data_IF_375175216272
#
_entry.id   IF_375175216272
#
_cell.length_a   1.000
_cell.length_b   1.000
_cell.length_c   1.000
_cell.angle_alpha   90.00
_cell.angle_beta   90.00
_cell.angle_gamma   90.00
#
_symmetry.space_group_name_H-M   'P 1'
#
loop_
_entity.id
_entity.type
_entity.pdbx_description
1 polymer ?
#
# COMPACT_ATOMS: atom_id res chain seq x y z
N UNK A 1 0.72 -12.45 -35.51
CA UNK A 1 0.82 -13.04 -34.30
C UNK A 1 0.98 -12.20 -33.45
N UNK A 2 0.31 -11.79 -32.32
CA UNK A 2 0.30 -10.92 -30.82
C UNK A 2 0.57 -12.46 -29.59
N UNK A 3 2.02 -12.56 -29.59
CA UNK A 3 2.50 -13.14 -28.74
C UNK A 3 1.87 -12.67 -27.09
N UNK A 4 1.03 -13.62 -26.94
CA UNK A 4 0.18 -13.12 -25.60
C UNK A 4 0.95 -13.14 -23.87
N UNK A 5 1.55 -12.69 -23.98
CA UNK A 5 2.57 -13.16 -22.88
C UNK A 5 1.60 -13.22 -21.38
N UNK A 6 1.47 -14.64 -21.07
CA UNK A 6 0.51 -14.99 -20.08
C UNK A 6 1.46 -14.64 -18.92
N UNK A 7 1.35 -13.29 -17.75
CA UNK A 7 2.50 -13.16 -17.03
C UNK A 7 1.57 -13.81 -15.56
N UNK A 8 1.99 -14.76 -15.39
CA UNK A 8 1.64 -15.44 -13.99
C UNK A 8 2.37 -14.43 -12.99
N UNK A 9 1.37 -13.97 -11.83
CA UNK A 9 1.55 -12.96 -10.86
C UNK A 9 2.26 -14.03 -10.02
N UNK A 10 3.29 -13.42 -9.51
CA UNK A 10 4.44 -13.50 -7.91
C UNK A 10 3.85 -12.85 -7.21
N UNK A 11 2.56 -12.01 -6.77
CA UNK A 11 1.87 -11.71 -5.67
C UNK A 11 0.76 -11.71 -5.44
N UNK A 12 0.14 -12.00 -4.35
CA UNK A 12 -1.30 -12.13 -4.26
C UNK A 12 -1.56 -10.70 -3.89
N UNK A 13 -2.63 -10.12 -4.45
CA UNK A 13 -2.76 -8.93 -4.28
C UNK A 13 -3.83 -8.63 -3.00
N UNK A 14 -3.12 -7.41 -2.31
CA UNK A 14 -3.60 -6.85 -0.85
C UNK A 14 -2.84 -7.55 -0.17
N UNK A 15 -1.94 -8.78 0.39
CA UNK A 15 -1.75 -9.48 0.41
C UNK A 15 -0.72 -8.64 2.17
N UNK A 16 -0.74 -7.44 1.81
CA UNK A 16 0.47 -6.56 2.63
C UNK A 16 -0.82 -5.50 3.67
N UNK A 17 -1.27 -5.93 4.60
CA UNK A 17 -2.27 -4.82 5.45
C UNK A 17 -1.97 -3.24 4.96
N UNK A 18 -2.42 -2.25 4.81
CA UNK A 18 -2.59 -1.20 4.58
C UNK A 18 -1.75 -0.17 5.56
N UNK A 19 -1.83 -0.71 7.25
CA UNK A 19 -1.03 0.01 8.25
C UNK A 19 0.60 -0.53 8.06
N UNK A 20 0.43 -1.99 8.09
CA UNK A 20 2.04 -2.52 7.66
C UNK A 20 2.51 -1.67 6.48
N UNK A 21 2.09 -1.57 5.46
CA UNK A 21 2.65 -0.82 4.70
C UNK A 21 3.23 1.01 4.69
N UNK A 22 2.31 1.25 5.78
CA UNK A 22 2.84 2.44 6.26
C UNK A 22 3.74 2.80 7.37
N UNK A 23 3.63 2.00 8.26
CA UNK A 23 5.02 1.28 8.87
C UNK A 23 6.12 1.06 8.09
N UNK A 24 5.95 0.44 7.36
CA UNK A 24 7.69 -0.17 6.68
C UNK A 24 8.06 1.46 5.86
N UNK A 25 7.10 2.07 5.27
CA UNK A 25 6.97 3.60 4.92
C UNK A 25 7.76 4.42 5.94
N UNK A 26 7.19 4.65 6.96
CA UNK A 26 8.16 5.57 7.99
C UNK A 26 9.42 5.36 8.64
N UNK A 27 9.47 3.63 8.54
CA UNK A 27 11.18 3.20 8.79
C UNK A 27 12.12 3.27 7.57
N UNK A 28 11.78 3.64 6.03
CA UNK A 28 12.51 4.32 5.10
C UNK A 28 12.60 5.70 5.37
N UNK A 29 11.87 6.34 5.36
CA UNK A 29 11.47 7.92 5.66
C UNK A 29 12.22 8.47 7.12
N UNK A 30 11.82 8.03 7.88
CA UNK A 30 12.26 8.40 9.39
C UNK A 30 13.16 7.67 9.78
N UNK A 31 13.73 6.71 9.34
CA UNK A 31 14.89 5.91 10.06
C UNK A 31 15.78 6.12 9.06
N UNK A 32 15.30 6.54 8.23
CA UNK A 32 16.83 6.50 6.80
C UNK A 32 16.91 4.91 6.46
N UNK A 33 15.98 3.87 6.88
CA UNK A 33 16.11 2.51 6.25
C UNK A 33 15.98 2.34 4.70
N UNK A 34 17.00 1.44 4.83
CA UNK A 34 17.19 1.15 3.14
C UNK A 34 15.89 0.26 2.61
N UNK A 35 15.37 0.34 1.45
CA UNK A 35 13.75 0.12 1.05
C UNK A 35 13.96 -1.56 0.98
N UNK A 36 15.29 -2.31 0.68
CA UNK A 36 15.56 -3.49 0.48
C UNK A 36 15.55 -3.99 2.27
N UNK A 37 15.45 -3.41 3.31
CA UNK A 37 15.49 -3.69 4.79
C UNK A 37 14.16 -3.69 5.07
N UNK A 38 13.53 -2.62 4.85
CA UNK A 38 12.40 -2.70 5.58
C UNK A 38 11.22 -3.46 4.59
N UNK A 39 11.77 -3.76 3.09
CA UNK A 39 11.18 -5.02 2.76
C UNK A 39 11.31 -5.99 2.96
N UNK A 40 12.41 -6.86 3.42
CA UNK A 40 12.46 -8.09 4.15
C UNK A 40 11.28 -7.54 5.54
N UNK A 41 11.46 -7.26 6.31
CA UNK A 41 11.45 -7.17 7.57
C UNK A 41 9.80 -6.98 7.71
N UNK A 42 9.10 -6.90 6.78
CA UNK A 42 7.79 -6.53 6.77
C UNK A 42 7.05 -7.58 5.45
N UNK A 43 8.19 -8.26 5.08
CA UNK A 43 7.52 -8.81 3.80
C UNK A 43 6.97 -8.10 2.79
N UNK A 44 7.67 -7.29 2.05
CA UNK A 44 6.98 -6.44 1.45
C UNK A 44 7.84 -6.77 0.22
N UNK A 45 7.28 -6.79 -0.82
CA UNK A 45 8.02 -6.62 -2.43
C UNK A 45 8.42 -5.42 -1.92
N UNK A 46 10.13 -5.40 -2.50
CA UNK A 46 10.47 -3.81 -2.69
C UNK A 46 10.14 -2.97 -3.86
N UNK A 47 9.43 -3.80 -5.12
CA UNK A 47 9.03 -2.69 -5.52
C UNK A 47 7.61 -2.37 -5.23
N UNK A 48 6.74 -2.78 -4.26
CA UNK A 48 5.90 -2.12 -3.96
C UNK A 48 5.87 -1.72 -3.00
N UNK A 49 6.68 -1.97 -2.15
CA UNK A 49 6.89 -0.70 -1.34
C UNK A 49 7.84 0.70 -1.70
N UNK A 50 8.46 0.47 -2.94
CA UNK A 50 9.00 2.03 -3.90
C UNK A 50 7.91 2.56 -4.33
N UNK A 51 7.19 1.74 -4.91
CA UNK A 51 5.40 2.24 -5.54
C UNK A 51 4.50 2.95 -4.72
N UNK A 52 4.91 2.75 -3.55
CA UNK A 52 3.81 2.96 -2.16
C UNK A 52 4.71 4.51 -1.60
N UNK A 53 5.66 4.41 -1.72
CA UNK A 53 6.63 6.00 -1.44
C UNK A 53 6.20 6.93 -2.30
N UNK A 54 6.30 6.29 -3.35
CA UNK A 54 5.88 7.41 -4.37
C UNK A 54 4.66 8.08 -4.37
N UNK A 55 3.62 7.42 -3.66
CA UNK A 55 2.66 7.86 -3.67
C UNK A 55 2.20 8.45 -2.17
N UNK A 56 2.14 8.19 -0.88
CA UNK A 56 2.19 8.28 0.33
C UNK A 56 3.06 10.21 0.23
N UNK A 57 2.12 10.67 0.75
CA UNK A 57 1.98 12.12 1.29
C UNK A 57 2.96 12.11 2.14
N UNK A 58 4.29 13.11 3.10
CA UNK A 58 4.62 13.89 4.07
C UNK A 58 3.76 13.49 5.48
N UNK A 59 2.61 14.53 4.93
CA UNK A 59 1.54 14.19 5.96
C UNK A 59 1.04 12.81 6.69
N UNK A 60 1.02 11.91 5.49
CA UNK A 60 0.65 10.43 6.31
C UNK A 60 1.64 9.58 7.07
N UNK A 61 2.83 10.27 6.45
CA UNK A 61 3.98 9.59 7.13
C UNK A 61 4.59 9.87 8.65
N UNK A 62 4.10 11.37 8.36
CA UNK A 62 4.24 12.12 10.09
C UNK A 62 3.31 11.87 10.44
N UNK A 63 2.03 12.19 10.24
CA UNK A 63 0.66 12.30 10.95
C UNK A 63 0.76 10.99 12.09
N UNK A 64 -0.35 11.31 13.27
CA UNK A 64 -0.60 9.63 13.65
C UNK A 64 -1.51 9.32 13.31
N UNK A 65 -2.21 8.98 11.79
CA UNK A 65 -3.05 8.40 11.72
C UNK A 65 -2.66 7.46 11.48
N UNK A 66 -3.57 6.39 11.79
CA UNK A 66 -3.19 4.53 11.96
C UNK A 66 -3.37 3.41 10.79
N UNK A 67 -4.28 4.65 9.94
CA UNK A 67 -4.73 3.73 8.64
C UNK A 67 -4.00 5.03 7.32
N UNK A 68 -3.37 4.38 6.44
CA UNK A 68 -2.81 5.76 5.50
C UNK A 68 -4.44 5.57 4.46
N UNK A 69 -4.52 6.69 4.17
CA UNK A 69 -5.53 7.11 3.08
C UNK A 69 -5.32 7.07 1.71
N UNK A 70 -3.68 6.95 1.13
CA UNK A 70 -3.42 6.44 -0.08
C UNK A 70 -3.66 4.74 0.04
N UNK A 71 -4.29 4.43 -1.26
CA UNK A 71 -4.74 3.22 -0.86
C UNK A 71 -3.59 2.00 -1.08
N UNK A 72 -3.65 1.25 -0.68
CA UNK A 72 -2.40 0.37 -1.07
C UNK A 72 -2.98 -1.01 -1.44
N UNK A 73 -2.68 -1.05 -2.83
CA UNK A 73 -3.07 -1.88 -3.90
C UNK A 73 -4.53 -1.36 -4.97
N UNK A 74 -5.03 -2.51 -5.27
CA UNK A 74 -6.36 -2.00 -6.31
C UNK A 74 -7.57 -2.11 -5.35
N UNK A 75 -8.09 -1.54 -4.99
CA UNK A 75 -9.63 -0.86 -4.33
C UNK A 75 -10.84 -1.61 -5.63
N UNK A 76 -10.59 -2.98 -5.08
CA UNK A 76 -12.43 -3.52 -5.86
C UNK A 76 -13.62 -2.23 -5.28
N UNK A 77 -13.75 -1.32 -5.62
CA UNK A 77 -15.16 -0.90 -5.57
C UNK A 77 -16.30 -1.88 -5.59
N UNK A 78 -16.08 -2.05 -4.06
CA UNK A 78 -17.68 -3.05 -4.10
C UNK A 78 -19.03 -1.91 -3.67
N UNK A 79 -19.62 -2.08 -4.61
CA UNK A 79 -20.81 -1.31 -5.04
C UNK A 79 -21.79 -0.63 -3.77
N UNK A 80 -21.52 -1.70 -2.86
CA UNK A 80 -21.96 -1.77 -1.51
C UNK A 80 -22.07 -1.10 0.06
N UNK A 81 -21.44 0.17 -0.16
CA UNK A 81 -21.59 0.75 0.70
C UNK A 81 -21.64 1.67 0.83
N UNK A 82 -22.95 2.48 0.37
CA UNK A 82 -22.95 3.41 0.31
C UNK A 82 -24.51 3.80 0.88
N UNK A 83 -24.99 3.14 1.93
CA UNK A 83 -26.25 3.50 2.94
C UNK A 83 -25.97 4.15 3.45
N UNK A 84 -26.59 5.80 2.78
CA UNK A 84 -26.60 6.94 3.23
C UNK A 84 -27.40 6.55 4.60
N UNK A 85 -26.80 7.19 6.08
CA UNK A 85 -27.57 7.50 6.90
C UNK A 85 -27.83 8.77 7.09
N UNK A 86 -29.37 9.30 6.58
CA UNK A 86 -29.92 10.21 6.00
C UNK A 86 -30.70 10.35 7.89
N UNK A 87 -30.65 11.38 8.65
CA UNK A 87 -30.91 11.02 9.74
C UNK A 87 -32.32 12.54 10.03
N UNK A 88 -33.26 12.68 9.65
CA UNK A 88 -34.12 13.74 10.10
C UNK A 88 -33.74 14.86 10.98
#
# INVERSE_FOLDING_TARGET
MLNMRNRKRTTERGKTPAHIMLRAAREVKLNNKSIRGAGTDYDIPERTLRRFLQKVTDEELYGTNELPTTAVGYIKIDRFSQTTKRNN
#
